data_IF_497541082920
#
_entry.id   IF_497541082920
#
_cell.length_a   1.000
_cell.length_b   1.000
_cell.length_c   1.000
_cell.angle_alpha   90.00
_cell.angle_beta   90.00
_cell.angle_gamma   90.00
#
_symmetry.space_group_name_H-M   'P 1'
#
loop_
_entity.id
_entity.type
_entity.pdbx_description
1 polymer ?
#
# COMPACT_ATOMS: atom_id res chain seq x y z
N UNK A 1 11.22 13.32 6.86
CA UNK A 1 10.55 13.21 7.50
C UNK A 1 9.14 14.14 7.04
N UNK A 2 7.85 14.28 7.17
CA UNK A 2 6.75 15.18 7.32
C UNK A 2 7.42 16.02 8.55
N UNK A 3 7.63 17.18 8.04
CA UNK A 3 8.57 17.88 9.24
C UNK A 3 8.10 18.22 10.34
N UNK A 4 7.07 17.66 11.02
CA UNK A 4 6.34 18.00 12.74
C UNK A 4 6.57 19.08 13.16
N UNK A 5 7.04 20.47 12.17
CA UNK A 5 6.85 21.62 13.13
C UNK A 5 6.08 22.15 13.10
N UNK A 6 6.05 22.88 14.16
CA UNK A 6 4.97 23.47 14.98
C UNK A 6 5.65 25.25 14.88
N UNK A 7 4.95 26.16 15.35
CA UNK A 7 4.87 27.58 15.40
C UNK A 7 3.46 28.54 15.58
N UNK A 8 3.50 29.63 15.86
CA UNK A 8 2.28 30.45 16.15
C UNK A 8 2.68 31.50 14.80
N UNK A 9 1.81 31.98 14.15
CA UNK A 9 1.66 32.74 13.15
C UNK A 9 0.37 33.66 13.41
N UNK A 10 0.58 35.06 12.76
CA UNK A 10 -0.89 35.75 13.12
C UNK A 10 -2.16 35.54 12.08
N UNK A 11 -3.18 35.74 12.49
CA UNK A 11 -4.30 35.39 11.20
C UNK A 11 -3.63 36.25 9.84
N UNK A 12 -3.85 35.59 8.82
CA UNK A 12 -3.92 35.95 7.75
C UNK A 12 -2.46 36.06 6.68
N UNK A 13 -2.02 35.33 7.83
CA UNK A 13 -0.71 34.31 7.29
C UNK A 13 -0.75 33.30 6.40
N UNK A 14 -0.10 33.44 5.06
CA UNK A 14 -0.06 32.70 4.01
C UNK A 14 0.35 31.64 4.32
N UNK A 15 -0.24 29.84 4.40
CA UNK A 15 0.70 28.96 4.56
C UNK A 15 1.69 28.61 4.42
N UNK A 16 2.09 29.22 2.87
CA UNK A 16 3.15 29.03 2.50
C UNK A 16 4.66 29.17 3.10
N UNK A 17 4.31 30.97 3.68
CA UNK A 17 5.05 31.52 4.28
C UNK A 17 5.52 30.77 5.70
N UNK A 18 4.57 30.66 6.27
CA UNK A 18 4.68 29.90 7.91
C UNK A 18 5.64 28.80 7.64
N UNK A 19 5.05 27.75 6.86
CA UNK A 19 5.76 26.72 6.21
C UNK A 19 7.45 27.00 6.21
N UNK A 20 7.74 28.29 4.98
CA UNK A 20 9.22 28.32 5.06
C UNK A 20 9.74 28.65 6.51
N UNK A 21 9.33 29.49 7.14
CA UNK A 21 9.82 29.95 8.75
C UNK A 21 10.00 28.85 9.40
N UNK A 22 8.87 27.80 9.44
CA UNK A 22 9.25 26.48 10.28
C UNK A 22 10.65 25.51 9.17
N UNK A 23 10.84 26.09 8.27
CA UNK A 23 12.00 25.13 7.79
C UNK A 23 11.42 24.06 6.64
N UNK A 24 9.88 23.95 6.56
CA UNK A 24 9.37 22.77 5.85
C UNK A 24 9.33 23.26 4.69
N UNK A 25 9.99 22.51 3.07
CA UNK A 25 10.23 22.65 2.41
C UNK A 25 8.83 22.28 1.55
N UNK A 26 8.45 23.71 0.92
CA UNK A 26 7.33 23.44 0.19
C UNK A 26 7.62 24.05 -1.36
N UNK A 27 7.18 23.80 -1.95
CA UNK A 27 8.17 23.84 -3.46
C UNK A 27 7.11 25.05 -4.15
N UNK A 28 7.39 26.36 -4.64
CA UNK A 28 7.08 27.31 -5.28
C UNK A 28 7.74 27.82 -6.46
N UNK A 29 7.40 27.04 -7.57
CA UNK A 29 8.34 27.44 -8.37
C UNK A 29 7.87 28.83 -9.30
N UNK A 30 6.55 28.82 -8.71
CA UNK A 30 5.62 30.14 -9.38
C UNK A 30 5.28 31.47 -8.62
N UNK A 31 6.44 31.61 -7.45
CA UNK A 31 6.66 32.69 -6.76
C UNK A 31 5.70 33.35 -5.72
N UNK A 32 4.69 32.20 -5.62
CA UNK A 32 3.19 31.90 -4.93
C UNK A 32 2.31 32.78 -5.94
N UNK A 33 2.40 32.58 -7.35
CA UNK A 33 1.04 33.02 -8.61
C UNK A 33 -0.39 32.21 -8.68
N UNK A 34 -0.38 31.11 -8.07
CA UNK A 34 -0.92 29.62 -8.15
C UNK A 34 -1.21 29.09 -9.49
N UNK A 35 0.23 29.17 -10.16
CA UNK A 35 -0.02 28.20 -11.56
C UNK A 35 0.92 27.28 -11.78
N UNK A 36 1.51 26.51 -10.66
CA UNK A 36 2.28 25.53 -10.99
C UNK A 36 1.51 24.37 -10.26
N UNK A 37 0.85 24.55 -8.97
CA UNK A 37 0.15 23.51 -8.33
C UNK A 37 1.37 22.44 -7.66
N UNK A 38 2.36 23.04 -7.83
CA UNK A 38 3.66 21.98 -6.80
C UNK A 38 3.53 22.55 -5.00
N UNK A 39 3.04 23.54 -4.80
CA UNK A 39 2.90 24.21 -3.62
C UNK A 39 0.94 23.59 -2.84
N UNK A 40 0.99 22.13 -3.22
CA UNK A 40 -0.34 21.36 -3.15
C UNK A 40 -0.35 21.34 -1.40
N UNK A 41 -1.04 21.39 -0.72
CA UNK A 41 -1.35 21.46 1.03
C UNK A 41 -2.69 20.48 1.14
N UNK A 42 -3.21 19.79 2.05
CA UNK A 42 -4.38 19.40 2.80
C UNK A 42 -4.47 19.77 4.20
N UNK A 43 -5.54 20.19 4.52
CA UNK A 43 -6.06 20.36 5.86
C UNK A 43 -6.13 19.47 6.82
N UNK A 44 -5.96 18.86 7.79
CA UNK A 44 -6.39 17.81 8.47
C UNK A 44 -7.25 18.29 9.47
N UNK A 45 -8.42 17.62 9.84
CA UNK A 45 -9.53 17.98 10.27
C UNK A 45 -9.64 17.54 11.69
N UNK A 46 -9.91 17.75 12.64
CA UNK A 46 -10.24 16.77 14.18
C UNK A 46 -9.14 17.43 15.40
N UNK A 47 -9.40 16.43 16.36
CA UNK A 47 -8.76 17.28 17.81
C UNK A 47 -7.57 16.44 17.98
N UNK A 48 -6.57 17.05 17.92
CA UNK A 48 -5.00 16.61 18.09
C UNK A 48 -4.19 16.70 19.52
N UNK A 49 -4.59 16.20 20.48
CA UNK A 49 -4.69 15.96 22.19
C UNK A 49 -2.78 15.92 22.36
N UNK A 50 -1.87 15.66 21.56
CA UNK A 50 -0.43 16.05 21.68
C UNK A 50 -0.07 17.41 21.37
N UNK A 51 -0.66 17.76 21.12
CA UNK A 51 -0.76 19.64 19.78
C UNK A 51 -1.47 20.84 20.57
N UNK A 52 -2.36 19.89 21.34
CA UNK A 52 -3.41 20.81 22.42
C UNK A 52 -4.17 21.63 21.54
N UNK A 53 -4.65 21.13 20.23
CA UNK A 53 -4.99 22.35 19.01
C UNK A 53 -6.74 21.22 18.53
N UNK A 54 -7.95 22.13 18.09
CA UNK A 54 -8.45 21.48 17.37
C UNK A 54 -8.65 22.39 15.63
N UNK A 55 -8.18 21.24 14.49
CA UNK A 55 -7.90 21.68 13.74
C UNK A 55 -9.18 21.36 12.74
N UNK A 56 -9.69 22.43 11.78
CA UNK A 56 -10.88 22.36 10.76
C UNK A 56 -11.16 23.35 9.76
N UNK A 57 -11.26 22.92 9.03
CA UNK A 57 -11.47 23.08 7.52
C UNK A 57 -11.70 24.97 7.41
N UNK A 58 -13.08 25.38 8.83
CA UNK A 58 -12.94 26.69 8.65
C UNK A 58 -11.99 27.81 9.72
N UNK A 59 -10.94 27.06 9.73
CA UNK A 59 -9.40 27.74 10.27
C UNK A 59 -8.47 28.29 9.14
N UNK A 60 -8.71 27.82 7.85
CA UNK A 60 -8.29 28.33 6.63
C UNK A 60 -9.17 29.03 5.83
N UNK A 61 -8.59 30.05 5.61
CA UNK A 61 -9.30 30.78 4.12
C UNK A 61 -10.07 29.90 3.70
N UNK A 62 -11.19 30.89 2.94
CA UNK A 62 -11.97 30.07 1.82
C UNK A 62 -11.17 30.33 0.75
N UNK A 63 -11.71 29.42 -0.45
CA UNK A 63 -11.11 29.32 -1.77
C UNK A 63 -11.04 30.66 -2.21
N UNK A 64 -9.83 31.20 -2.53
CA UNK A 64 -9.78 32.64 -3.49
C UNK A 64 -9.72 32.21 -4.88
N UNK A 65 -9.88 33.47 -5.31
CA UNK A 65 -10.25 33.28 -7.22
C UNK A 65 -8.76 32.32 -7.88
N UNK A 66 -7.68 32.66 -7.32
CA UNK A 66 -6.63 32.27 -7.77
C UNK A 66 -6.70 30.79 -7.41
N UNK A 67 -7.00 29.97 -6.63
CA UNK A 67 -7.69 28.64 -6.48
C UNK A 67 -8.65 27.84 -7.46
N UNK A 68 -8.82 28.70 -7.55
CA UNK A 68 -10.46 28.60 -8.29
C UNK A 68 -10.46 28.57 -9.50
N UNK A 69 -9.43 29.33 -10.36
CA UNK A 69 -8.18 29.48 -11.30
C UNK A 69 -8.03 28.70 -11.75
N UNK A 70 -6.96 27.67 -10.75
CA UNK A 70 -6.09 27.30 -11.01
C UNK A 70 -6.76 25.63 -11.26
N UNK A 71 -7.82 25.32 -10.42
CA UNK A 71 -8.69 24.40 -10.83
C UNK A 71 -9.47 23.77 -12.11
N UNK A 72 -9.86 25.10 -12.01
CA UNK A 72 -10.61 25.39 -13.36
C UNK A 72 -9.81 24.53 -14.58
N UNK A 73 -8.60 25.07 -14.51
CA UNK A 73 -7.23 25.05 -15.98
C UNK A 73 -7.09 23.49 -15.76
N UNK A 74 -6.31 22.87 -14.48
CA UNK A 74 -5.30 22.00 -14.06
C UNK A 74 -6.64 20.82 -13.82
N UNK A 75 -7.38 21.28 -12.93
CA UNK A 75 -7.67 20.23 -11.73
C UNK A 75 -6.85 20.18 -10.30
N UNK A 76 -7.62 20.48 -9.41
CA UNK A 76 -7.15 20.38 -8.35
C UNK A 76 -7.75 18.84 -7.43
N UNK A 77 -7.15 18.33 -6.54
CA UNK A 77 -7.49 16.79 -6.22
C UNK A 77 -8.48 17.56 -5.40
N UNK A 78 -9.87 16.53 -4.91
CA UNK A 78 -10.65 16.54 -3.86
C UNK A 78 -9.95 17.08 -2.37
N UNK A 79 -10.37 18.19 -1.29
CA UNK A 79 -9.62 18.06 -0.13
C UNK A 79 -8.14 19.00 -0.53
N UNK A 80 -7.94 19.04 -1.35
CA UNK A 80 -6.34 19.71 -1.77
C UNK A 80 -6.54 21.46 -1.93
N UNK A 81 -5.75 22.62 -1.17
CA UNK A 81 -5.26 23.73 -1.17
C UNK A 81 -4.10 24.29 -1.55
N UNK A 82 -4.06 25.31 -2.11
CA UNK A 82 -2.57 26.09 -2.31
C UNK A 82 -2.21 26.51 -1.19
N UNK A 83 -0.80 25.78 -0.79
CA UNK A 83 -0.47 26.77 0.45
C UNK A 83 0.09 28.39 0.16
N UNK A 84 -0.07 28.53 -1.48
CA UNK A 84 0.84 30.05 -1.87
C UNK A 84 -0.13 31.29 -1.52
N UNK A 85 -1.94 30.40 -1.69
CA UNK A 85 -3.18 31.40 -1.96
C UNK A 85 -4.31 30.94 -0.72
N UNK A 86 -3.64 30.33 0.42
CA UNK A 86 -4.48 29.84 1.82
C UNK A 86 -3.21 30.60 2.58
N UNK A 87 -4.74 31.25 3.20
CA UNK A 87 -4.15 31.78 4.78
C UNK A 87 -4.76 31.37 6.21
N UNK A 88 -3.81 31.33 7.21
CA UNK A 88 -4.53 30.82 8.57
C UNK A 88 -5.24 31.35 9.05
N UNK A 89 -6.40 31.31 9.35
CA UNK A 89 -7.09 31.89 10.52
C UNK A 89 -7.89 31.02 12.11
N UNK A 90 -7.20 30.04 11.92
CA UNK A 90 -7.30 29.89 13.39
C UNK A 90 -6.22 28.91 13.59
N UNK A 91 -6.55 27.45 14.12
CA UNK A 91 -5.36 26.31 14.84
C UNK A 91 -5.58 25.42 13.09
N UNK A 92 -4.46 24.76 12.81
CA UNK A 92 -4.38 24.37 11.54
C UNK A 92 -3.11 23.17 11.94
N UNK A 93 -3.81 22.24 11.28
CA UNK A 93 -2.99 21.09 10.86
C UNK A 93 -2.82 20.79 9.82
N UNK A 94 -1.92 21.51 8.83
CA UNK A 94 -1.07 21.12 7.32
C UNK A 94 -0.42 19.83 6.72
N UNK A 95 -0.84 19.16 6.25
CA UNK A 95 -0.10 18.53 5.45
C UNK A 95 0.05 18.63 4.44
N UNK A 96 1.71 18.02 3.36
CA UNK A 96 2.21 18.28 2.50
C UNK A 96 1.95 17.17 1.92
N UNK A 97 1.32 17.28 0.36
CA UNK A 97 1.63 15.28 -0.09
C UNK A 97 2.62 15.04 -0.79
N UNK A 98 2.91 14.29 -0.50
CA UNK A 98 4.59 12.59 -1.11
C UNK A 98 4.65 13.13 -2.08
N UNK A 99 3.58 13.32 -3.19
CA UNK A 99 4.03 13.41 -4.39
C UNK A 99 4.23 15.14 -5.01
N UNK A 100 4.86 15.54 -3.94
CA UNK A 100 5.18 17.17 -3.75
C UNK A 100 6.52 16.85 -3.14
N UNK A 101 7.09 16.43 -2.30
CA UNK A 101 8.31 16.18 -1.56
C UNK A 101 9.45 15.68 -2.56
N UNK A 102 9.88 16.19 -3.16
CA UNK A 102 11.30 15.20 -3.96
C UNK A 102 12.29 14.51 -3.18
N UNK A 103 12.51 14.49 -2.32
CA UNK A 103 12.61 13.69 -1.01
C UNK A 103 12.33 12.14 -0.52
N UNK A 104 12.18 11.37 -2.01
CA UNK A 104 11.42 9.87 -1.54
C UNK A 104 12.50 9.05 -0.70
N UNK A 105 12.17 9.05 0.55
CA UNK A 105 12.52 8.28 1.66
C UNK A 105 13.15 6.43 0.30
N UNK A 106 14.67 6.76 -0.07
CA UNK A 106 15.28 5.89 -0.52
C UNK A 106 15.05 4.98 0.83
N UNK A 107 14.96 3.35 0.46
CA UNK A 107 14.70 2.29 1.36
C UNK A 107 16.74 2.32 1.54
N UNK A 108 17.53 2.54 2.87
CA UNK A 108 18.42 2.71 3.19
C UNK A 108 19.62 1.32 3.32
N UNK A 109 17.98 0.24 3.14
CA UNK A 109 18.96 -1.43 3.88
C UNK A 109 18.64 -2.03 2.54
N UNK A 110 19.52 -1.95 1.54
CA UNK A 110 19.63 -3.55 0.88
C UNK A 110 19.69 -4.36 1.55
N UNK A 111 19.08 -5.78 0.69
CA UNK A 111 18.53 -6.73 1.14
C UNK A 111 20.38 -7.65 1.45
N UNK A 112 20.45 -7.66 3.02
CA UNK A 112 21.93 -8.26 3.49
C UNK A 112 21.97 -9.44 2.34
N UNK A 113 23.14 -9.63 2.19
CA UNK A 113 23.98 -10.93 1.37
C UNK A 113 23.44 -12.57 2.38
N UNK A 114 22.63 -12.30 3.17
CA UNK A 114 22.12 -13.65 4.22
C UNK A 114 21.90 -14.58 3.18
N UNK A 115 22.28 -15.76 3.25
CA UNK A 115 22.17 -16.71 1.96
C UNK A 115 20.64 -17.50 3.14
N UNK A 116 19.50 -17.14 2.42
CA UNK A 116 18.26 -17.73 3.31
C UNK A 116 17.68 -18.88 2.43
N UNK A 117 17.43 -20.33 3.01
CA UNK A 117 17.23 -21.29 2.22
C UNK A 117 15.73 -21.09 1.59
N UNK A 118 15.49 -21.48 0.21
CA UNK A 118 14.15 -20.85 -0.42
C UNK A 118 12.87 -21.89 0.14
N UNK A 119 11.96 -21.66 0.92
CA UNK A 119 10.81 -22.76 1.12
C UNK A 119 9.58 -21.73 0.67
N UNK A 120 9.52 -21.41 0.42
CA UNK A 120 8.27 -20.46 -0.38
C UNK A 120 7.21 -20.95 -0.28
N UNK A 121 5.78 -20.85 0.17
CA UNK A 121 5.14 -21.21 0.40
C UNK A 121 3.98 -21.51 -0.63
N UNK A 122 3.99 -20.59 -1.99
CA UNK A 122 4.08 -20.63 -3.01
C UNK A 122 4.88 -21.52 -4.12
N UNK A 123 4.54 -22.88 -4.43
CA UNK A 123 5.00 -23.31 -5.65
C UNK A 123 4.81 -23.40 -7.41
N UNK A 124 5.36 -23.23 -8.25
CA UNK A 124 4.22 -23.50 -9.75
C UNK A 124 4.76 -24.47 -10.09
N UNK A 125 3.60 -25.11 -10.70
CA UNK A 125 3.87 -26.60 -11.10
C UNK A 125 3.57 -26.89 -12.63
N UNK A 126 4.07 -26.90 -13.44
CA UNK A 126 3.89 -27.38 -14.59
C UNK A 126 3.58 -28.72 -15.00
N UNK A 127 2.36 -28.89 -15.63
CA UNK A 127 1.48 -30.42 -15.87
C UNK A 127 0.91 -29.94 -17.39
N UNK A 128 1.07 -31.49 -17.78
CA UNK A 128 0.15 -31.55 -19.29
C UNK A 128 -1.01 -32.75 -18.66
N UNK A 129 -2.12 -31.84 -18.97
CA UNK A 129 -3.43 -32.86 -18.82
C UNK A 129 -4.05 -33.80 -19.90
N UNK A 130 -4.43 -34.81 -19.32
CA UNK A 130 -4.98 -35.63 -19.87
C UNK A 130 -5.87 -35.13 -21.07
N UNK A 131 -6.46 -34.83 -22.62
CA UNK A 131 -7.66 -34.48 -23.16
C UNK A 131 -8.74 -35.00 -22.63
N UNK A 132 -9.87 -34.13 -22.80
CA UNK A 132 -11.36 -34.88 -22.77
C UNK A 132 -11.50 -36.19 -23.13
N UNK A 133 -11.76 -37.12 -23.06
CA UNK A 133 -12.40 -38.78 -23.26
C UNK A 133 -13.52 -39.31 -22.60
N UNK A 134 -14.67 -39.38 -23.69
CA UNK A 134 -15.78 -40.39 -23.27
C UNK A 134 -15.53 -41.75 -22.57
N UNK A 135 -14.66 -41.88 -22.59
CA UNK A 135 -14.37 -43.32 -21.88
C UNK A 135 -14.14 -42.77 -20.61
N UNK A 136 -13.50 -41.58 -20.24
CA UNK A 136 -13.34 -41.43 -19.00
C UNK A 136 -13.84 -40.23 -18.93
N UNK A 137 -15.21 -39.66 -18.50
CA UNK A 137 -15.79 -38.82 -18.25
C UNK A 137 -15.06 -37.91 -17.11
N UNK A 138 -14.12 -37.47 -16.67
CA UNK A 138 -13.79 -36.72 -15.88
C UNK A 138 -13.96 -35.27 -15.86
N UNK A 139 -14.15 -34.55 -14.51
CA UNK A 139 -14.32 -33.37 -15.01
C UNK A 139 -12.72 -32.39 -15.20
N UNK A 140 -12.75 -31.00 -15.62
CA UNK A 140 -12.07 -30.41 -16.05
C UNK A 140 -10.72 -30.32 -15.08
N UNK A 141 -11.40 -29.61 -13.55
CA UNK A 141 -10.60 -29.59 -12.73
C UNK A 141 -9.95 -30.80 -11.85
N UNK A 142 -10.94 -32.01 -12.30
CA UNK A 142 -10.00 -33.50 -11.88
C UNK A 142 -9.19 -33.70 -13.04
N UNK A 143 -9.09 -33.83 -13.97
CA UNK A 143 -7.83 -34.11 -14.95
C UNK A 143 -6.78 -33.41 -14.43
N UNK A 144 -6.77 -32.06 -13.90
CA UNK A 144 -5.64 -31.16 -13.68
C UNK A 144 -5.19 -31.39 -12.11
N UNK A 145 -6.00 -31.91 -11.27
CA UNK A 145 -5.87 -32.50 -9.96
C UNK A 145 -5.18 -33.78 -10.01
N UNK A 146 -5.62 -34.80 -11.18
CA UNK A 146 -5.00 -36.15 -11.29
C UNK A 146 -3.47 -35.93 -11.88
N UNK A 147 -3.45 -35.53 -13.00
CA UNK A 147 -2.25 -34.60 -13.41
C UNK A 147 -1.07 -33.99 -12.64
N UNK A 148 -1.52 -32.84 -11.57
CA UNK A 148 -0.81 -32.93 -10.62
C UNK A 148 -0.10 -34.01 -9.27
N UNK A 149 -1.38 -34.90 -9.30
CA UNK A 149 -1.19 -36.08 -8.32
C UNK A 149 -0.07 -36.71 -9.32
N UNK A 150 -0.18 -36.87 -10.30
CA UNK A 150 1.10 -38.10 -10.79
C UNK A 150 2.04 -37.27 -11.19
N UNK A 151 2.93 -36.11 -11.25
CA UNK A 151 3.60 -35.44 -11.84
C UNK A 151 4.73 -34.56 -10.36
N UNK A 152 3.75 -34.40 -9.59
CA UNK A 152 4.29 -33.39 -8.50
C UNK A 152 3.80 -34.58 -6.83
N UNK A 153 3.24 -35.22 -7.27
CA UNK A 153 2.85 -35.81 -5.59
C UNK A 153 1.72 -35.51 -5.06
N UNK A 154 0.86 -34.42 -5.31
CA UNK A 154 0.45 -33.61 -4.98
C UNK A 154 -0.81 -34.85 -4.54
N UNK A 155 -1.20 -35.92 -3.34
CA UNK A 155 -2.42 -36.64 -3.13
C UNK A 155 -3.58 -36.34 -2.85
N UNK A 156 -4.12 -35.35 -1.85
CA UNK A 156 -5.44 -34.29 -1.89
C UNK A 156 -4.78 -32.87 -2.09
N UNK A 157 -5.71 -32.44 -3.23
CA UNK A 157 -5.35 -31.37 -3.34
C UNK A 157 -6.69 -30.06 -3.67
N UNK A 158 -7.01 -29.19 -3.07
CA UNK A 158 -8.15 -28.16 -3.34
C UNK A 158 -7.33 -27.34 -4.02
N UNK A 159 -8.87 -26.53 -4.42
CA UNK A 159 -8.56 -25.56 -5.09
C UNK A 159 -9.42 -24.05 -5.18
N UNK A 160 -8.90 -23.14 -5.20
CA UNK A 160 -9.74 -22.17 -5.07
C UNK A 160 -11.09 -21.85 -5.82
N UNK A 161 -12.02 -21.47 -5.11
CA UNK A 161 -13.72 -21.53 -5.75
C UNK A 161 -13.72 -21.11 -7.15
N UNK A 162 -12.73 -19.33 -7.34
CA UNK A 162 -13.09 -19.00 -8.17
C UNK A 162 -12.62 -19.54 -9.53
N UNK A 163 -11.52 -20.74 -9.45
CA UNK A 163 -10.79 -21.43 -10.42
C UNK A 163 -11.83 -22.09 -11.29
N UNK A 164 -12.86 -22.62 -10.89
CA UNK A 164 -14.47 -23.18 -11.41
C UNK A 164 -14.62 -22.79 -12.93
N UNK A 165 -14.88 -21.10 -12.60
CA UNK A 165 -14.77 -20.45 -13.75
C UNK A 165 -14.37 -20.66 -15.03
N UNK A 166 -12.94 -20.57 -14.88
CA UNK A 166 -11.94 -20.18 -15.57
C UNK A 166 -11.32 -21.26 -16.15
N UNK A 167 -11.44 -22.50 -15.17
CA UNK A 167 -10.62 -23.62 -15.73
C UNK A 167 -10.37 -24.41 -16.97
N UNK A 168 -11.98 -24.36 -17.50
CA UNK A 168 -12.15 -24.77 -18.51
C UNK A 168 -10.97 -24.06 -19.92
N UNK A 169 -11.58 -23.30 -19.64
CA UNK A 169 -11.03 -22.34 -20.92
C UNK A 169 -9.26 -22.06 -20.84
N UNK A 170 -9.06 -21.92 -19.42
CA UNK A 170 -7.66 -22.05 -19.46
C UNK A 170 -7.08 -23.24 -19.68
N UNK A 171 -7.12 -24.49 -19.66
CA UNK A 171 -6.80 -25.61 -19.89
C UNK A 171 -6.97 -25.66 -21.48
N UNK A 172 -7.83 -25.33 -22.71
CA UNK A 172 -7.91 -25.41 -23.94
C UNK A 172 -7.18 -24.43 -24.15
N UNK A 173 -6.75 -23.04 -23.84
CA UNK A 173 -5.95 -22.24 -24.65
C UNK A 173 -4.60 -22.92 -24.59
N UNK A 174 -4.00 -23.04 -23.27
CA UNK A 174 -2.92 -23.78 -22.64
C UNK A 174 -3.02 -25.26 -23.80
N UNK A 175 -3.55 -25.77 -25.03
CA UNK A 175 -3.37 -26.84 -25.39
C UNK A 175 -3.05 -27.89 -24.32
N UNK A 176 -3.96 -27.99 -23.17
CA UNK A 176 -4.32 -28.89 -22.38
C UNK A 176 -2.81 -29.20 -21.79
N UNK A 177 -1.67 -27.84 -21.68
CA UNK A 177 -0.74 -27.65 -21.15
C UNK A 177 -0.56 -25.96 -20.44
N UNK A 178 -0.52 -26.25 -18.98
CA UNK A 178 -0.79 -25.52 -17.87
C UNK A 178 0.23 -25.52 -16.72
N UNK A 179 0.74 -24.02 -15.94
CA UNK A 179 1.27 -23.90 -14.82
C UNK A 179 0.16 -23.65 -13.89
N UNK A 180 0.11 -24.13 -12.47
CA UNK A 180 -0.83 -24.02 -11.46
C UNK A 180 0.58 -23.97 -10.55
N UNK A 181 -0.18 -23.00 -9.82
CA UNK A 181 0.27 -22.14 -8.42
C UNK A 181 -0.05 -22.85 -7.39
N UNK A 182 0.66 -23.32 -6.53
CA UNK A 182 0.29 -24.23 -5.57
C UNK A 182 0.23 -23.83 -4.03
N UNK A 183 -0.36 -23.34 -3.80
CA UNK A 183 0.31 -23.00 -1.74
C UNK A 183 -0.25 -23.95 -1.14
N UNK A 184 0.77 -23.82 -0.14
CA UNK A 184 0.99 -24.53 1.51
C UNK A 184 1.83 -24.03 2.13
N UNK A 185 1.47 -23.26 3.28
CA UNK A 185 2.46 -23.10 4.19
C UNK A 185 3.10 -23.31 5.17
N UNK A 186 2.34 -24.91 5.73
CA UNK A 186 2.77 -25.08 6.62
C UNK A 186 2.46 -27.31 5.77
N UNK A 187 3.71 -27.64 6.61
CA UNK A 187 3.83 -28.98 5.76
C UNK A 187 2.33 -29.96 6.09
N UNK A 188 1.45 -29.98 7.10
CA UNK A 188 0.53 -30.26 7.80
C UNK A 188 -0.44 -29.70 7.00
N UNK A 189 -0.54 -28.78 6.44
CA UNK A 189 -1.98 -27.94 5.58
C UNK A 189 -2.23 -28.69 3.89
N UNK A 190 -3.55 -28.72 3.75
CA UNK A 190 -3.74 -29.48 2.39
C UNK A 190 -3.29 -28.01 1.48
N UNK A 191 -2.30 -28.87 0.51
CA UNK A 191 -1.91 -27.73 -0.71
C UNK A 191 -3.49 -27.37 -1.56
N UNK A 192 -3.21 -26.18 -1.88
CA UNK A 192 -4.26 -25.32 -2.26
C UNK A 192 -3.76 -24.70 -4.22
N UNK A 193 -4.86 -25.40 -4.91
CA UNK A 193 -4.38 -24.62 -6.44
C UNK A 193 -4.79 -23.52 -6.29
N UNK A 194 -4.07 -22.02 -6.35
CA UNK A 194 -4.40 -20.24 -5.70
C UNK A 194 -4.64 -20.15 -7.24
N UNK A 195 -4.27 -20.59 -8.26
CA UNK A 195 -4.21 -19.84 -9.80
C UNK A 195 -3.67 -20.95 -11.01
N UNK A 196 -3.82 -20.23 -12.34
CA UNK A 196 -3.53 -21.39 -13.11
C UNK A 196 -3.66 -20.47 -14.68
N UNK A 197 -2.37 -20.34 -15.12
CA UNK A 197 -2.24 -20.13 -16.43
C UNK A 197 -1.95 -20.86 -17.94
N UNK A 198 -2.29 -20.80 -19.05
CA UNK A 198 -1.74 -21.43 -20.21
C UNK A 198 -0.49 -21.72 -20.41
N UNK A 199 -0.10 -22.65 -20.80
CA UNK A 199 1.40 -22.74 -20.92
C UNK A 199 2.49 -22.64 -19.90
N UNK A 200 4.25 -22.46 -20.21
CA UNK A 200 4.56 -22.33 -19.26
C UNK A 200 4.66 -20.93 -18.61
N UNK A 201 4.56 -20.71 -17.05
CA UNK A 201 4.74 -19.46 -16.54
C UNK A 201 6.42 -19.63 -15.48
N UNK A 202 7.22 -18.89 -15.68
CA UNK A 202 8.27 -19.13 -15.07
C UNK A 202 8.53 -17.33 -14.19
N UNK A 203 7.33 -17.10 -13.85
CA UNK A 203 7.66 -15.55 -12.96
C UNK A 203 6.92 -15.58 -11.86
N UNK A 204 6.52 -15.72 -10.98
CA UNK A 204 6.08 -15.81 -9.50
C UNK A 204 6.71 -14.44 -8.84
N UNK A 205 5.84 -13.58 -7.74
CA UNK A 205 6.58 -12.52 -7.10
C UNK A 205 6.23 -12.77 -5.16
N UNK A 206 6.74 -12.46 -4.54
CA UNK A 206 5.92 -12.11 -3.17
C UNK A 206 6.60 -10.77 -3.00
N UNK A 207 5.49 -9.85 -1.89
CA UNK A 207 5.85 -8.77 -1.14
C UNK A 207 6.52 -9.35 0.58
N UNK A 208 7.71 -8.25 0.94
CA UNK A 208 7.71 -8.38 2.00
C UNK A 208 7.95 -6.50 2.33
N UNK A 209 6.63 -6.23 3.27
CA UNK A 209 6.49 -4.92 3.80
C UNK A 209 6.95 -4.85 4.92
N UNK A 210 7.52 -3.89 5.57
CA UNK A 210 7.64 -3.23 6.90
C UNK A 210 6.85 -2.16 7.18
N UNK A 211 6.17 -2.10 7.94
CA UNK A 211 4.78 -1.04 8.41
C UNK A 211 5.37 -0.58 9.55
N UNK A 212 6.43 0.13 9.39
CA UNK A 212 7.46 0.95 10.30
C UNK A 212 6.46 2.34 10.62
N UNK A 213 6.50 2.85 11.89
CA UNK A 213 5.63 4.32 12.42
C UNK A 213 6.17 5.10 11.66
N UNK A 214 7.65 5.55 11.54
CA UNK A 214 7.95 6.54 10.68
C UNK A 214 7.93 6.66 9.03
N UNK A 215 8.09 5.05 8.70
CA UNK A 215 8.46 4.74 7.64
C UNK A 215 7.83 3.19 7.39
N UNK A 216 7.30 3.20 5.82
CA UNK A 216 7.15 2.13 5.11
C UNK A 216 7.66 1.61 4.25
N UNK A 217 8.54 0.31 4.28
CA UNK A 217 9.40 -0.16 3.36
C UNK A 217 8.58 -1.72 2.34
N UNK A 218 9.14 -1.61 1.67
CA UNK A 218 8.47 -2.47 0.48
C UNK A 218 9.65 -3.33 -0.48
N UNK A 219 10.01 -4.48 -0.28
CA UNK A 219 10.57 -5.47 -1.40
C UNK A 219 9.53 -6.37 -1.96
N UNK A 220 9.75 -6.44 -3.91
CA UNK A 220 9.28 -7.26 -4.37
C UNK A 220 10.42 -8.40 -4.35
N UNK A 221 9.80 -9.75 -4.32
CA UNK A 221 10.84 -11.01 -4.67
C UNK A 221 10.47 -11.93 -5.12
N UNK A 222 11.38 -11.95 -6.27
CA UNK A 222 10.81 -13.61 -6.71
C UNK A 222 11.06 -15.16 -6.55
N UNK A 223 9.78 -15.62 -6.60
CA UNK A 223 9.91 -17.19 -5.19
C UNK A 223 10.31 -17.81 -6.11
N UNK A 224 10.37 -17.68 -7.07
CA UNK A 224 11.29 -18.88 -8.00
C UNK A 224 13.11 -18.56 -7.35
N UNK A 225 13.54 -17.75 -7.69
CA UNK A 225 14.55 -17.37 -7.52
C UNK A 225 15.27 -16.53 -5.68
N UNK A 226 14.21 -16.07 -4.69
CA UNK A 226 14.39 -15.66 -3.73
C UNK A 226 15.12 -14.15 -3.85
N UNK A 227 15.33 -13.86 -4.88
CA UNK A 227 16.05 -12.49 -5.48
C UNK A 227 15.08 -11.31 -5.33
N UNK A 228 15.33 -10.35 -4.73
CA UNK A 228 14.64 -9.10 -4.59
C UNK A 228 14.65 -8.35 -6.32
N UNK A 229 13.74 -8.62 -6.72
CA UNK A 229 13.47 -8.08 -8.08
C UNK A 229 12.88 -6.44 -7.62
N UNK A 230 12.55 -5.59 -7.05
CA UNK A 230 12.83 -4.10 -6.50
C UNK A 230 12.03 -3.43 -5.03
N UNK A 231 12.53 -2.46 -5.01
CA UNK A 231 12.68 -2.21 -3.40
C UNK A 231 12.15 -0.62 -3.23
N UNK A 232 10.89 -0.34 -2.83
CA UNK A 232 10.51 0.76 -2.35
C UNK A 232 10.20 1.29 -1.03
N UNK A 233 10.16 2.38 -0.77
CA UNK A 233 9.69 3.33 0.29
C UNK A 233 9.00 4.38 0.37
N UNK A 234 8.25 5.07 1.64
CA UNK A 234 7.65 6.04 1.41
C UNK A 234 7.59 6.32 3.12
N UNK A 235 7.14 7.33 3.32
CA UNK A 235 7.05 7.61 4.89
C UNK A 235 5.65 7.47 4.90
N UNK A 236 5.74 7.18 6.28
CA UNK A 236 4.19 6.66 6.64
C UNK A 236 3.24 7.64 6.65
N UNK A 237 2.25 7.54 5.98
CA UNK A 237 1.33 9.32 5.94
C UNK A 237 -0.04 8.92 6.97
N UNK A 238 0.30 7.86 7.95
CA UNK A 238 -0.36 8.19 9.41
C UNK A 238 0.06 9.40 10.50
N UNK A 239 1.32 9.98 9.76
CA UNK A 239 2.39 10.59 10.52
C UNK A 239 1.07 12.18 11.07
N UNK A 240 0.49 12.01 9.84
CA UNK A 240 -0.56 13.38 9.95
C UNK A 240 -1.57 13.28 10.99
N UNK A 241 -1.50 12.44 11.60
CA UNK A 241 -2.47 11.97 12.65
C UNK A 241 -2.23 11.63 14.09
N UNK A 242 -0.27 11.39 13.82
CA UNK A 242 -0.01 11.54 15.23
C UNK A 242 1.25 10.81 14.77
N UNK A 243 2.55 11.86 15.26
CA UNK A 243 3.56 11.77 14.92
C UNK A 243 4.43 10.39 15.80
N UNK A 244 3.75 10.17 16.55
CA UNK A 244 4.38 8.71 17.55
C UNK A 244 2.92 7.81 17.44
N UNK A 245 3.30 6.52 18.27
CA UNK A 245 2.32 5.49 18.44
C UNK A 245 1.23 5.75 19.24
N UNK A 246 1.64 6.62 20.16
CA UNK A 246 0.68 7.10 21.31
C UNK A 246 -0.23 8.40 20.73
N UNK A 247 0.63 8.89 20.57
CA UNK A 247 -0.50 10.26 19.96
C UNK A 247 -1.16 9.89 18.58
N UNK A 248 -1.55 8.56 17.69
CA UNK A 248 -2.34 7.79 17.15
C UNK A 248 -3.50 6.89 18.10
N UNK A 249 -3.03 6.50 18.76
CA UNK A 249 -4.13 5.97 19.03
C UNK A 249 -5.15 7.12 20.38
N UNK A 250 -4.47 7.80 20.72
CA UNK A 250 -4.92 9.39 21.14
C UNK A 250 -6.01 9.88 20.27
N UNK A 251 -5.68 9.95 18.72
CA UNK A 251 -6.14 10.20 17.49
C UNK A 251 -7.70 9.48 17.54
N UNK A 252 -7.25 8.01 17.61
CA UNK A 252 -8.56 6.93 17.46
C UNK A 252 -9.62 7.13 18.55
N UNK A 253 -8.97 7.59 19.49
CA UNK A 253 -10.18 7.64 21.02
C UNK A 253 -10.94 9.19 20.68
N UNK A 254 -10.51 10.39 20.07
CA UNK A 254 -11.06 11.22 20.07
C UNK A 254 -11.53 11.99 18.63
N UNK A 255 -11.53 11.08 17.94
CA UNK A 255 -12.07 11.45 16.49
C UNK A 255 -12.99 9.76 16.14
N UNK A 256 -14.22 9.41 16.09
CA UNK A 256 -14.72 8.44 15.95
C UNK A 256 -14.63 7.89 14.05
N UNK A 257 -14.07 9.05 13.51
CA UNK A 257 -14.00 8.50 12.05
C UNK A 257 -12.12 7.96 11.59
N UNK A 258 -11.34 8.49 13.18
CA UNK A 258 -9.98 8.46 13.51
C UNK A 258 -9.08 7.00 12.58
N UNK A 259 -9.55 5.95 13.37
CA UNK A 259 -9.35 4.47 13.11
C UNK A 259 -9.92 3.92 11.37
N UNK A 260 -10.67 4.79 10.81
CA UNK A 260 -11.29 4.33 9.57
C UNK A 260 -10.32 5.18 8.44
N UNK A 261 -10.07 6.75 9.00
CA UNK A 261 -9.24 7.42 8.05
C UNK A 261 -7.22 6.68 8.51
N UNK A 262 -6.93 6.37 9.23
CA UNK A 262 -5.55 5.68 9.45
C UNK A 262 -5.65 4.69 9.00
N UNK A 263 -6.34 3.72 8.83
CA UNK A 263 -6.18 2.50 7.84
C UNK A 263 -6.70 2.42 6.18
N UNK A 264 -7.06 4.13 6.29
CA UNK A 264 -7.36 4.11 4.40
C UNK A 264 -5.98 4.80 3.87
N UNK A 265 -5.32 5.44 4.59
CA UNK A 265 -4.13 6.30 5.22
C UNK A 265 -3.07 5.17 4.28
N UNK A 266 -2.74 4.17 5.65
CA UNK A 266 -2.01 2.79 5.60
C UNK A 266 -2.40 1.98 3.94
N UNK A 267 -3.31 1.35 4.05
CA UNK A 267 -3.67 0.54 2.97
C UNK A 267 -3.60 1.63 1.47
N UNK A 268 -3.76 2.64 1.55
CA UNK A 268 -3.48 3.08 0.18
C UNK A 268 -1.68 3.43 -0.11
N UNK A 269 -1.14 3.48 0.81
CA UNK A 269 0.44 4.04 0.66
C UNK A 269 0.73 2.54 0.52
N UNK A 270 0.41 1.54 1.04
CA UNK A 270 0.58 0.26 0.68
C UNK A 270 0.36 0.20 -0.34
N UNK A 271 -0.64 0.24 -1.39
CA UNK A 271 -1.06 -0.07 -2.17
C UNK A 271 -0.39 0.61 -3.65
N UNK A 272 0.00 1.97 -3.51
CA UNK A 272 1.09 2.59 -4.50
C UNK A 272 2.25 2.36 -3.91
N UNK A 273 2.96 1.56 -2.96
CA UNK A 273 3.90 0.80 -3.11
C UNK A 273 3.95 -0.13 -3.65
N UNK A 274 3.12 -0.89 -3.70
CA UNK A 274 2.65 -2.25 -4.62
C UNK A 274 2.93 -1.89 -6.24
N UNK A 275 2.07 -1.00 -6.66
CA UNK A 275 2.99 -0.18 -7.90
C UNK A 275 3.64 0.34 -8.38
N UNK A 276 4.66 0.70 -7.27
CA UNK A 276 5.86 1.24 -7.81
C UNK A 276 6.91 -0.21 -7.57
N UNK A 277 7.04 -0.75 -6.76
CA UNK A 277 7.56 -2.00 -7.23
C UNK A 277 7.23 -3.24 -8.24
N UNK A 278 6.05 -3.45 -8.69
CA UNK A 278 5.89 -3.67 -9.94
C UNK A 278 6.05 -3.40 -11.39
N UNK A 279 6.25 -1.80 -10.94
CA UNK A 279 6.81 -0.89 -12.33
C UNK A 279 7.85 -0.81 -12.36
N UNK A 280 8.75 -0.73 -10.98
CA UNK A 280 10.32 -0.94 -11.39
C UNK A 280 10.73 -2.20 -11.42
N UNK A 281 10.10 -3.11 -10.99
CA UNK A 281 10.43 -4.85 -11.47
C UNK A 281 10.19 -5.68 -12.33
N UNK A 282 9.05 -4.49 -13.20
CA UNK A 282 8.79 -4.91 -14.56
C UNK A 282 7.83 -6.17 -14.50
N UNK A 283 6.16 -5.67 -13.78
CA UNK A 283 5.72 -7.10 -12.81
C UNK A 283 4.65 -6.55 -13.25
N UNK A 284 3.52 -7.59 -13.51
CA UNK A 284 2.11 -7.41 -13.09
C UNK A 284 1.75 -7.36 -11.99
N UNK A 285 0.59 -6.50 -11.15
CA UNK A 285 0.09 -7.22 -9.59
C UNK A 285 -0.16 -8.50 -9.58
N UNK A 286 -0.57 -9.02 -10.42
CA UNK A 286 -1.11 -10.38 -10.65
C UNK A 286 -0.27 -11.47 -10.56
N UNK A 287 1.04 -11.13 -11.26
CA UNK A 287 2.23 -11.72 -10.59
C UNK A 287 2.27 -12.09 -8.85
N UNK A 288 2.06 -11.38 -8.24
CA UNK A 288 2.24 -11.29 -6.74
C UNK A 288 1.04 -12.56 -5.96
N UNK A 289 2.13 -13.61 -5.73
CA UNK A 289 1.17 -14.40 -5.09
C UNK A 289 1.22 -14.82 -3.68
N UNK A 290 1.97 -13.86 -3.32
CA UNK A 290 2.19 -14.03 -1.83
C UNK A 290 2.46 -12.61 -0.84
N UNK A 291 2.27 -12.41 0.08
CA UNK A 291 2.43 -11.05 0.73
C UNK A 291 2.52 -11.67 2.31
N UNK A 292 3.96 -11.13 2.94
CA UNK A 292 4.10 -10.70 4.43
C UNK A 292 4.10 -9.12 4.54
N UNK A 293 3.27 -8.64 5.68
CA UNK A 293 3.64 -7.82 6.40
C UNK A 293 3.88 -7.51 8.18
N UNK A 294 4.97 -6.97 8.20
CA UNK A 294 5.71 -6.98 9.28
C UNK A 294 5.17 -5.19 9.85
N UNK A 295 5.23 -5.53 11.18
CA UNK A 295 5.00 -4.04 12.09
C UNK A 295 5.03 -4.35 13.56
N UNK A 296 5.15 -3.38 14.64
CA UNK A 296 4.24 -3.03 16.03
C UNK A 296 3.16 -3.68 16.00
N UNK A 297 2.65 -4.06 17.21
CA UNK A 297 1.54 -4.42 17.31
C UNK A 297 0.23 -3.34 16.63
N UNK A 298 0.41 -2.03 17.26
CA UNK A 298 -0.44 -0.83 16.61
C UNK A 298 -0.31 -0.61 15.37
N UNK A 299 0.91 -0.69 14.59
CA UNK A 299 0.81 -0.17 12.80
C UNK A 299 -0.28 -2.11 12.41
N UNK A 300 -0.16 -2.92 12.62
CA UNK A 300 -1.03 -4.16 12.59
C UNK A 300 -2.44 -3.82 12.68
N UNK A 301 -3.17 -3.27 13.79
CA UNK A 301 -4.34 -3.14 14.30
C UNK A 301 -4.60 -2.34 13.47
N UNK A 302 -3.98 -0.96 12.93
CA UNK A 302 -4.13 -0.05 11.86
C UNK A 302 -4.83 -0.30 10.49
N UNK A 303 -3.38 -1.42 10.30
CA UNK A 303 -3.37 -1.97 8.87
C UNK A 303 -4.70 -2.47 8.53
N UNK A 304 -4.88 -3.86 9.46
CA UNK A 304 -6.56 -4.80 9.56
C UNK A 304 -7.39 -3.63 9.90
N UNK A 305 -7.59 -2.80 9.92
CA UNK A 305 -8.57 -2.24 10.57
C UNK A 305 -9.43 -2.34 11.92
N UNK A 306 -8.26 -2.95 12.61
CA UNK A 306 -9.15 -3.39 14.29
C UNK A 306 -8.35 -1.94 14.90
N UNK A 307 -9.30 -1.85 16.07
CA UNK A 307 -9.50 -1.16 17.30
C UNK A 307 -7.98 -0.74 18.03
N UNK A 308 -6.88 -0.07 18.35
CA UNK A 308 -6.08 -0.05 18.86
C UNK A 308 -5.75 0.40 20.13
N UNK A 309 -6.82 0.58 20.61
CA UNK A 309 -7.25 1.78 21.83
C UNK A 309 -6.80 0.77 23.15
N UNK A 310 -7.41 -0.43 22.81
CA UNK A 310 -7.24 -1.02 24.05
C UNK A 310 -4.89 -1.42 24.26
N UNK A 311 -4.40 -1.25 23.21
CA UNK A 311 -2.83 -1.28 23.79
C UNK A 311 -2.63 -0.10 24.11
N UNK A 312 -2.93 1.44 24.09
CA UNK A 312 -2.64 2.36 24.77
C UNK A 312 -2.98 2.35 26.20
N UNK A 313 -3.75 1.60 27.08
CA UNK A 313 -4.41 1.60 28.40
C UNK A 313 -3.62 0.89 28.81
N UNK A 314 -3.75 1.16 30.13
CA UNK A 314 -3.13 0.73 31.40
C UNK A 314 -3.84 -0.44 31.70
N UNK A 315 -3.40 -1.90 31.83
CA UNK A 315 -4.22 -3.10 32.61
C UNK A 315 -4.71 -2.74 34.20
#
# INVERSE_FOLDING_TARGET
MPSGKRGRFPKGTPVLDAARQLGVYVESVCGGRATCGRCQIEVQEGQFAKHKITSSLDHISPRGAKEERYDRVRGLPEGRRLSCSATIEGDLVVDVPQDTVINAQVVRKDADTRHIERMPAVQLCYVEVEEPDMHKPLGDLDRLKAALARDWGFGEIDADFHLNADIQHILRQGNWAVTAAIHRDRDRDTPRIISVWPGLKNEAYGIACDIGSTTIAMHMVSLLSGRVAASAGVSNPQIRFGEDLMSRVSYVMMNPDGREAMTKAVRQAVSELVDKVCADGNAHREDILDAVFVGNPIMHHLFLGIDPTELGGAP
#
